data_IF_063279255125
#
_entry.id   IF_063279255125
#
_cell.length_a   1.000
_cell.length_b   1.000
_cell.length_c   1.000
_cell.angle_alpha   90.00
_cell.angle_beta   90.00
_cell.angle_gamma   90.00
#
_symmetry.space_group_name_H-M   'P 1'
#
loop_
_entity.id
_entity.type
_entity.pdbx_description
1 polymer ?
#
# COMPACT_ATOMS: atom_id res chain seq x y z
N UNK A 1 2.53 -61.33 3.31
CA UNK A 1 3.30 -60.45 4.60
C UNK A 1 3.45 -58.95 3.49
N UNK A 2 2.43 -58.04 3.88
CA UNK A 2 2.25 -56.41 3.62
C UNK A 2 3.53 -55.95 4.01
N UNK A 3 3.78 -55.30 2.97
CA UNK A 3 5.44 -53.82 3.34
C UNK A 3 5.31 -53.41 1.94
N UNK A 4 3.92 -52.22 2.08
CA UNK A 4 3.32 -51.31 1.12
C UNK A 4 4.19 -49.92 1.62
N UNK A 5 5.41 -49.29 1.35
CA UNK A 5 5.86 -48.36 2.04
C UNK A 5 4.89 -47.40 1.74
N UNK A 6 4.45 -46.76 3.30
CA UNK A 6 3.42 -45.61 3.42
C UNK A 6 4.32 -44.33 3.34
N UNK A 7 4.46 -44.43 1.98
CA UNK A 7 5.05 -42.74 1.36
C UNK A 7 3.75 -41.54 1.91
N UNK A 8 3.90 -41.99 3.16
CA UNK A 8 2.71 -40.63 3.70
C UNK A 8 3.46 -38.90 2.83
N UNK A 9 2.97 -38.81 1.83
CA UNK A 9 3.19 -37.51 0.99
C UNK A 9 1.95 -36.43 2.02
N UNK A 10 2.35 -35.65 3.00
CA UNK A 10 1.87 -34.40 3.41
C UNK A 10 0.86 -33.74 2.46
N UNK A 11 -0.23 -33.93 2.20
CA UNK A 11 -1.06 -33.04 1.32
C UNK A 11 -1.49 -31.81 1.86
N UNK A 12 -0.63 -30.81 1.68
CA UNK A 12 -1.40 -29.29 2.22
C UNK A 12 -2.49 -28.77 1.15
N UNK A 13 -3.39 -27.90 1.62
CA UNK A 13 -4.51 -27.41 0.50
C UNK A 13 -3.68 -25.92 0.13
N UNK A 14 -3.83 -25.58 -0.82
CA UNK A 14 -3.24 -24.38 -1.19
C UNK A 14 -3.56 -22.94 -0.36
N UNK A 15 -4.44 -22.62 0.56
CA UNK A 15 -4.62 -22.29 1.26
C UNK A 15 -3.47 -22.13 2.51
N UNK A 16 -3.33 -23.27 3.17
CA UNK A 16 -2.05 -23.92 4.29
C UNK A 16 -0.68 -23.38 3.20
N UNK A 17 -0.58 -23.57 1.89
CA UNK A 17 0.47 -23.07 1.70
C UNK A 17 1.00 -21.30 1.64
N UNK A 18 -0.32 -21.07 1.14
CA UNK A 18 -0.41 -19.74 1.35
C UNK A 18 -0.19 -18.93 2.76
N UNK A 19 -1.00 -19.44 3.97
CA UNK A 19 -0.58 -18.99 4.69
C UNK A 19 0.49 -19.15 5.61
N UNK A 20 1.25 -20.56 5.50
CA UNK A 20 2.67 -21.02 5.67
C UNK A 20 3.87 -19.87 4.85
N UNK A 21 3.36 -19.11 3.39
CA UNK A 21 4.13 -18.24 2.99
C UNK A 21 3.82 -16.82 3.55
N UNK A 22 2.85 -15.96 3.86
CA UNK A 22 2.50 -14.98 4.63
C UNK A 22 3.45 -15.02 5.86
N UNK A 23 3.29 -16.14 6.67
CA UNK A 23 4.19 -16.30 7.81
C UNK A 23 5.30 -15.97 8.15
N UNK A 24 6.08 -16.73 6.81
CA UNK A 24 7.84 -16.41 6.41
C UNK A 24 8.08 -15.29 6.15
N UNK A 25 6.53 -14.52 4.85
CA UNK A 25 7.02 -13.09 4.91
C UNK A 25 7.36 -12.27 6.01
N UNK A 26 5.91 -12.67 6.64
CA UNK A 26 6.12 -11.33 8.03
C UNK A 26 7.50 -11.69 9.30
N UNK A 27 7.29 -12.95 9.53
CA UNK A 27 8.89 -13.25 10.20
C UNK A 27 10.48 -12.52 9.83
N UNK A 28 10.50 -12.83 8.44
CA UNK A 28 11.36 -11.88 7.88
C UNK A 28 11.21 -10.29 8.22
N UNK A 29 9.94 -9.67 7.63
CA UNK A 29 9.92 -8.36 8.14
C UNK A 29 9.79 -8.28 9.42
N UNK A 30 9.63 -8.68 10.32
CA UNK A 30 10.40 -8.52 11.49
C UNK A 30 11.02 -8.51 12.28
N UNK A 31 11.98 -9.43 11.51
CA UNK A 31 13.45 -9.71 11.95
C UNK A 31 14.46 -8.41 11.54
N UNK A 32 13.85 -7.85 9.57
CA UNK A 32 14.45 -6.61 9.55
C UNK A 32 14.25 -5.27 10.29
N UNK A 33 13.19 -5.02 11.00
CA UNK A 33 13.03 -4.23 11.73
C UNK A 33 13.30 -4.13 13.29
N UNK A 34 14.26 -5.29 13.87
CA UNK A 34 14.73 -5.49 14.59
C UNK A 34 16.23 -5.12 14.78
N UNK A 35 16.88 -5.90 13.20
CA UNK A 35 18.09 -5.81 12.91
C UNK A 35 18.69 -4.47 12.80
N UNK A 36 17.38 -3.16 12.34
CA UNK A 36 17.10 -1.82 12.07
C UNK A 36 17.98 -0.89 13.50
N UNK A 37 17.88 -1.82 14.58
CA UNK A 37 17.66 -1.42 15.99
C UNK A 37 19.09 -1.84 16.65
N UNK A 38 20.18 -2.48 15.84
CA UNK A 38 21.47 -3.22 16.92
C UNK A 38 22.50 -1.71 16.69
N UNK A 39 22.15 -0.71 17.63
CA UNK A 39 23.11 0.22 17.75
C UNK A 39 23.00 0.77 19.31
N UNK A 40 22.42 -0.22 20.39
CA UNK A 40 22.79 0.36 22.07
C UNK A 40 22.33 -1.17 22.18
N UNK A 41 23.25 -1.69 22.88
CA UNK A 41 23.17 -2.41 24.26
C UNK A 41 22.81 -4.14 24.24
N UNK A 42 24.02 -5.03 24.47
CA UNK A 42 23.83 -6.30 25.19
C UNK A 42 22.98 -6.49 26.21
N UNK A 43 21.50 -6.93 25.99
CA UNK A 43 21.22 -7.09 27.05
C UNK A 43 20.39 -8.57 26.57
N UNK A 44 20.67 -9.59 27.34
CA UNK A 44 19.44 -10.95 26.88
C UNK A 44 18.07 -10.82 27.06
N UNK A 45 17.07 -10.41 25.92
CA UNK A 45 16.27 -10.24 26.21
C UNK A 45 15.45 -11.59 25.10
N UNK A 46 14.66 -12.07 25.62
CA UNK A 46 13.63 -12.99 24.67
C UNK A 46 13.06 -12.48 23.52
N UNK A 47 13.14 -13.35 22.54
CA UNK A 47 12.52 -12.72 20.91
C UNK A 47 11.17 -12.46 21.04
N UNK A 48 11.30 -11.53 21.32
CA UNK A 48 9.69 -10.76 21.32
C UNK A 48 9.42 -9.86 20.01
N UNK A 49 9.98 -10.50 19.01
CA UNK A 49 9.09 -10.15 17.71
C UNK A 49 8.25 -9.69 17.84
N UNK A 50 8.68 -8.33 17.30
CA UNK A 50 7.47 -7.47 17.26
C UNK A 50 6.31 -8.26 16.44
N UNK A 51 5.13 -8.50 17.55
CA UNK A 51 4.18 -9.17 16.23
C UNK A 51 3.36 -8.07 15.55
N UNK A 52 3.15 -8.48 13.84
CA UNK A 52 2.44 -7.51 13.31
C UNK A 52 1.01 -8.15 13.23
N UNK A 53 0.14 -6.85 13.43
CA UNK A 53 -1.20 -7.35 13.48
C UNK A 53 -1.66 -6.87 12.55
N UNK A 54 -1.59 -6.16 11.58
CA UNK A 54 -2.12 -5.48 10.55
C UNK A 54 -1.08 -5.84 8.98
N UNK A 55 -1.87 -6.45 8.03
CA UNK A 55 -0.97 -6.22 6.82
C UNK A 55 -2.21 -5.60 5.45
N UNK A 56 -1.19 -5.39 4.75
CA UNK A 56 -2.11 -5.12 3.42
C UNK A 56 -1.00 -6.01 2.35
N UNK A 57 -2.06 -6.85 1.45
CA UNK A 57 -1.57 -7.89 0.95
C UNK A 57 -1.70 -7.50 -0.35
N UNK A 58 -0.97 -7.00 -1.81
CA UNK A 58 -1.50 -7.41 -3.09
C UNK A 58 -1.60 -8.17 -3.57
N UNK A 59 -2.50 -8.34 -4.05
CA UNK A 59 -2.83 -9.32 -4.87
C UNK A 59 -3.24 -9.14 -6.24
N UNK A 60 -3.70 -10.32 -7.60
CA UNK A 60 -4.03 -9.93 -8.47
C UNK A 60 -5.26 -9.11 -8.81
N UNK A 61 -5.69 -7.86 -9.32
CA UNK A 61 -6.90 -7.65 -9.65
C UNK A 61 -7.98 -8.19 -10.16
N UNK A 62 -7.82 -9.32 -11.36
CA UNK A 62 -8.00 -10.24 -12.20
C UNK A 62 -8.45 -11.83 -11.22
N UNK A 63 -7.82 -11.01 -10.14
CA UNK A 63 -8.40 -12.40 -9.16
C UNK A 63 -10.02 -12.34 -9.05
N UNK A 64 -10.42 -13.34 -8.52
CA UNK A 64 -11.97 -13.81 -8.32
C UNK A 64 -12.26 -13.56 -6.83
N UNK A 65 -13.37 -13.05 -6.04
CA UNK A 65 -13.91 -12.77 -5.27
C UNK A 65 -13.81 -14.17 -4.06
N UNK A 66 -13.63 -15.29 -4.86
CA UNK A 66 -13.01 -16.19 -3.83
C UNK A 66 -12.06 -16.35 -3.97
N UNK A 67 -11.42 -16.21 -4.84
CA UNK A 67 -9.71 -16.38 -4.43
C UNK A 67 -9.47 -15.29 -3.78
N UNK A 68 -9.65 -14.03 -3.29
CA UNK A 68 -9.55 -13.05 -2.67
C UNK A 68 -9.62 -13.46 -1.28
N UNK A 69 -10.99 -14.07 -0.77
CA UNK A 69 -11.79 -14.70 -0.21
C UNK A 69 -10.93 -15.86 0.91
N UNK A 70 -9.98 -16.53 0.09
CA UNK A 70 -9.27 -17.74 0.65
C UNK A 70 -8.52 -17.17 0.83
N UNK A 71 -7.23 -16.05 0.25
CA UNK A 71 -6.45 -15.66 0.67
C UNK A 71 -6.37 -14.95 1.80
N UNK A 72 -7.71 -14.27 2.20
CA UNK A 72 -7.68 -13.58 3.51
C UNK A 72 -7.48 -14.30 4.44
N UNK A 73 -8.25 -15.95 4.44
CA UNK A 73 -9.00 -17.18 5.20
C UNK A 73 -6.96 -17.49 5.46
N UNK A 74 -6.46 -17.53 4.45
CA UNK A 74 -5.13 -18.11 4.42
C UNK A 74 -4.17 -17.42 5.75
N UNK A 75 -3.98 -15.75 5.06
CA UNK A 75 -3.60 -14.68 6.07
C UNK A 75 -4.01 -14.82 7.81
N UNK A 76 -5.01 -15.19 7.84
CA UNK A 76 -5.78 -15.46 9.04
C UNK A 76 -5.32 -16.42 9.69
N UNK A 77 -4.86 -17.66 9.26
CA UNK A 77 -4.12 -18.87 9.56
C UNK A 77 -2.52 -18.42 10.11
N UNK A 78 -2.54 -16.98 9.35
CA UNK A 78 -1.07 -16.95 9.27
C UNK A 78 -0.88 -15.87 10.60
N UNK A 79 -1.66 -15.88 11.56
CA UNK A 79 -1.94 -14.40 12.28
C UNK A 79 -2.44 -13.39 12.00
N UNK A 80 -2.66 -13.08 11.09
CA UNK A 80 -3.12 -11.74 10.36
C UNK A 80 -4.55 -11.72 10.69
N UNK A 81 -5.50 -11.15 11.31
CA UNK A 81 -7.51 -10.93 11.88
C UNK A 81 -7.87 -11.02 10.33
N UNK A 82 -8.86 -11.10 10.03
CA UNK A 82 -9.50 -10.57 8.83
C UNK A 82 -9.84 -8.98 8.83
N UNK A 83 -9.94 -8.18 10.37
CA UNK A 83 -10.61 -7.27 10.23
C UNK A 83 -9.43 -5.96 10.09
N UNK A 84 -8.09 -6.29 10.30
CA UNK A 84 -7.11 -6.06 10.44
C UNK A 84 -5.97 -5.98 9.61
N UNK A 85 -6.74 -7.27 8.26
CA UNK A 85 -6.13 -7.42 7.21
C UNK A 85 -6.54 -6.69 5.83
N UNK A 86 -6.35 -5.66 4.38
CA UNK A 86 -6.65 -5.44 3.30
C UNK A 86 -6.32 -6.25 2.60
N UNK A 87 -6.58 -6.62 1.21
CA UNK A 87 -6.07 -7.08 0.47
C UNK A 87 -6.37 -5.99 -1.06
N UNK A 88 -5.79 -5.33 -1.58
CA UNK A 88 -5.56 -4.46 -2.75
C UNK A 88 -4.74 -5.14 -4.05
N UNK A 89 -5.32 -4.10 -4.83
CA UNK A 89 -4.42 -4.94 -6.17
C UNK A 89 -3.34 -4.54 -6.38
N UNK A 90 -2.66 -4.87 -7.51
CA UNK A 90 -1.30 -4.68 -7.54
C UNK A 90 -0.99 -3.10 -8.50
N UNK A 91 -2.21 -2.45 -9.11
CA UNK A 91 -2.42 -1.27 -9.04
C UNK A 91 -2.39 -0.51 -8.21
N UNK A 92 -3.45 -0.82 -7.39
CA UNK A 92 -3.76 -0.24 -6.05
C UNK A 92 -2.60 0.46 -5.13
N UNK A 93 -1.92 -0.52 -5.47
CA UNK A 93 -0.11 -0.90 -4.51
C UNK A 93 0.55 0.03 -4.84
N UNK A 94 0.52 -0.09 -6.24
CA UNK A 94 1.74 0.62 -7.28
C UNK A 94 1.11 2.29 -7.40
N UNK A 95 0.06 2.69 -7.33
CA UNK A 95 -0.11 3.42 -7.54
C UNK A 95 -0.55 4.71 -5.92
N UNK A 96 -0.50 4.08 -5.16
CA UNK A 96 -0.79 4.17 -3.95
C UNK A 96 0.81 5.12 -3.15
N UNK A 97 1.78 4.03 -4.08
CA UNK A 97 3.25 4.20 -3.90
C UNK A 97 3.63 5.88 -4.72
N UNK A 98 3.41 5.65 -5.90
CA UNK A 98 3.82 6.68 -6.96
C UNK A 98 2.83 8.33 -6.37
N UNK A 99 1.44 8.51 -5.66
CA UNK A 99 0.74 9.46 -5.42
C UNK A 99 1.54 10.06 -4.11
N UNK A 100 2.33 9.24 -3.11
CA UNK A 100 2.89 9.55 -2.52
C UNK A 100 4.31 10.41 -2.73
N UNK A 101 4.63 9.66 -3.84
CA UNK A 101 5.90 10.79 -4.97
C UNK A 101 5.37 11.89 -5.18
N UNK A 102 4.71 11.82 -5.77
CA UNK A 102 4.09 12.56 -6.47
C UNK A 102 3.43 13.88 -5.61
N UNK A 103 2.89 13.70 -4.58
CA UNK A 103 2.27 14.85 -3.39
C UNK A 103 3.48 15.44 -3.05
N UNK A 104 4.40 14.28 -2.81
CA UNK A 104 6.12 15.55 -2.03
C UNK A 104 6.54 15.97 -3.56
N UNK A 105 6.57 16.10 -4.63
CA UNK A 105 7.42 16.63 -5.59
C UNK A 105 6.14 17.89 -6.14
N UNK A 106 5.01 17.41 -5.98
CA UNK A 106 4.36 18.60 -6.36
C UNK A 106 4.26 19.95 -5.04
N UNK A 107 4.30 19.60 -3.53
CA UNK A 107 4.17 20.09 -2.64
C UNK A 107 5.75 20.74 -2.88
N UNK A 108 7.01 20.25 -2.98
CA UNK A 108 8.08 21.17 -3.09
C UNK A 108 7.93 22.18 -4.12
N UNK A 109 7.17 21.93 -5.39
CA UNK A 109 7.73 22.83 -6.38
C UNK A 109 6.51 23.96 -6.31
N UNK A 110 5.74 23.34 -5.54
CA UNK A 110 4.36 24.41 -5.14
C UNK A 110 5.64 25.83 -3.82
N UNK A 111 6.11 25.07 -3.05
CA UNK A 111 7.03 26.07 -2.48
C UNK A 111 7.98 26.30 -2.91
N UNK A 112 8.81 25.94 -3.82
CA UNK A 112 9.28 27.33 -4.53
C UNK A 112 9.44 28.31 -5.71
N UNK A 113 8.33 27.62 -5.90
CA UNK A 113 6.93 28.83 -6.65
C UNK A 113 6.54 29.85 -6.03
N UNK A 114 6.30 29.70 -4.41
CA UNK A 114 6.29 30.70 -3.47
C UNK A 114 6.97 31.84 -3.73
N UNK A 115 8.59 31.34 -3.72
CA UNK A 115 9.35 32.67 -4.00
C UNK A 115 9.36 33.52 -4.98
N UNK A 116 8.86 33.33 -6.46
CA UNK A 116 8.65 33.69 -7.38
C UNK A 116 7.37 34.48 -7.81
N UNK A 117 7.20 35.64 -6.95
CA UNK A 117 6.07 36.63 -7.18
C UNK A 117 6.33 37.97 -8.66
N UNK A 118 6.12 36.96 -9.41
CA UNK A 118 5.64 37.51 -10.66
C UNK A 118 4.03 37.30 -11.11
N UNK A 119 3.31 37.59 -11.24
CA UNK A 119 2.31 38.79 -12.12
C UNK A 119 1.65 37.53 -13.17
N UNK A 120 0.97 36.09 -12.82
CA UNK A 120 0.11 36.15 -13.02
C UNK A 120 -1.18 35.35 -12.26
N UNK A 121 -1.72 36.12 -11.95
CA UNK A 121 -3.10 36.10 -11.14
C UNK A 121 -3.82 35.01 -11.78
N UNK A 122 -4.56 33.83 -11.07
CA UNK A 122 -5.66 33.37 -11.46
C UNK A 122 -5.89 31.75 -11.86
N UNK A 123 -4.73 30.81 -12.34
CA UNK A 123 -4.55 29.56 -12.37
C UNK A 123 -3.29 28.65 -12.63
N UNK A 124 -3.65 28.19 -11.28
CA UNK A 124 -2.47 26.95 -10.79
C UNK A 124 -3.46 26.14 -11.98
N UNK A 125 -2.57 25.58 -12.65
CA UNK A 125 -3.33 24.16 -13.30
C UNK A 125 -3.50 23.35 -12.84
N UNK A 126 -4.95 22.50 -12.38
CA UNK A 126 -5.03 21.38 -11.96
C UNK A 126 -4.07 20.22 -12.71
N UNK A 127 -3.06 19.97 -11.99
CA UNK A 127 -2.04 19.04 -12.16
C UNK A 127 -2.66 17.58 -12.17
N UNK A 128 -3.08 17.00 -13.68
CA UNK A 128 -3.49 16.01 -13.30
C UNK A 128 -2.46 14.98 -14.47
N UNK A 129 -2.43 13.63 -14.44
CA UNK A 129 -1.04 13.14 -15.20
C UNK A 129 -1.73 11.72 -15.04
N UNK A 130 -2.04 11.21 -16.28
CA UNK A 130 -2.54 9.45 -16.36
C UNK A 130 -1.08 8.83 -16.83
N UNK A 131 -0.67 8.02 -15.78
CA UNK A 131 0.09 7.05 -16.07
C UNK A 131 -0.47 5.28 -16.44
N UNK A 132 0.50 4.63 -17.32
CA UNK A 132 0.75 3.76 -17.62
C UNK A 132 1.31 3.22 -16.55
N UNK A 133 0.81 1.91 -15.87
CA UNK A 133 1.15 1.22 -14.87
C UNK A 133 1.45 0.10 -15.68
N UNK A 134 2.39 -0.84 -15.74
CA UNK A 134 2.94 -2.24 -16.52
C UNK A 134 3.41 -3.21 -15.28
N UNK A 135 3.19 -4.02 -14.94
CA UNK A 135 3.86 -5.03 -13.73
C UNK A 135 3.77 -6.34 -14.71
N UNK A 136 5.30 -6.64 -15.16
CA UNK A 136 5.71 -7.88 -15.75
C UNK A 136 6.26 -8.70 -14.42
N UNK A 137 5.53 -9.54 -14.04
CA UNK A 137 6.51 -10.92 -13.03
C UNK A 137 6.19 -11.87 -13.40
N UNK A 138 6.79 -12.74 -12.92
CA UNK A 138 7.15 -14.49 -13.49
C UNK A 138 6.19 -15.52 -13.75
N UNK A 139 4.95 -15.25 -13.53
CA UNK A 139 3.98 -15.82 -14.36
C UNK A 139 3.00 -14.97 -14.87
N UNK A 140 2.88 -13.50 -15.22
CA UNK A 140 2.31 -13.21 -15.39
C UNK A 140 1.92 -11.72 -15.47
N UNK A 141 1.96 -11.24 -16.92
CA UNK A 141 2.10 -9.61 -16.99
C UNK A 141 0.55 -8.62 -16.78
N UNK A 142 0.40 -7.90 -15.84
CA UNK A 142 -0.61 -6.89 -16.24
C UNK A 142 -0.09 -5.14 -16.40
N UNK A 143 -1.51 -5.35 -17.15
CA UNK A 143 -1.74 -3.18 -17.10
C UNK A 143 -2.66 -2.59 -16.55
N UNK A 144 -2.59 -1.23 -16.03
CA UNK A 144 -3.52 -0.57 -15.82
C UNK A 144 -3.64 1.09 -16.16
N UNK A 145 -4.42 2.09 -16.81
CA UNK A 145 -4.22 3.31 -16.66
C UNK A 145 -4.98 4.00 -15.09
N UNK A 146 -3.81 4.81 -14.77
CA UNK A 146 -4.08 5.72 -13.81
C UNK A 146 -3.99 6.45 -13.72
N UNK A 147 -5.25 7.71 -13.26
CA UNK A 147 -4.97 9.18 -13.36
C UNK A 147 -4.72 9.67 -12.01
N UNK A 148 -3.62 10.63 -11.80
CA UNK A 148 -3.47 11.72 -10.48
C UNK A 148 -3.66 12.80 -10.97
N UNK A 149 -4.22 13.26 -9.75
CA UNK A 149 -4.78 14.32 -9.60
C UNK A 149 -4.61 15.31 -8.61
N UNK A 150 -3.81 16.78 -8.68
CA UNK A 150 -3.84 17.28 -7.59
C UNK A 150 -5.23 17.87 -6.58
N UNK A 151 -5.61 17.64 -5.67
CA UNK A 151 -6.44 17.63 -4.81
C UNK A 151 -5.84 18.84 -3.83
N UNK A 152 -6.10 20.12 -3.66
CA UNK A 152 -5.80 21.23 -2.73
C UNK A 152 -6.98 20.52 -1.41
N UNK A 153 -6.41 19.96 -0.33
CA UNK A 153 -6.91 19.89 0.41
C UNK A 153 -7.54 21.41 1.15
N UNK A 154 -8.54 22.26 1.17
CA UNK A 154 -9.16 22.63 2.28
C UNK A 154 -9.30 22.41 3.70
N UNK A 155 -8.14 22.62 4.81
CA UNK A 155 -8.63 22.15 5.69
C UNK A 155 -10.23 22.49 6.09
N UNK A 156 -11.10 21.52 5.81
CA UNK A 156 -12.57 22.06 6.11
C UNK A 156 -12.68 21.21 7.68
N UNK A 157 -11.51 21.94 8.54
CA UNK A 157 -11.75 22.02 9.82
C UNK A 157 -12.99 23.03 10.31
N UNK A 158 -14.44 22.41 10.62
CA UNK A 158 -15.60 22.85 10.84
C UNK A 158 -15.73 24.18 10.86
N UNK A 159 -16.29 24.88 10.06
CA UNK A 159 -17.31 25.73 9.70
C UNK A 159 -18.22 26.08 10.89
N UNK A 160 -17.35 25.93 12.19
CA UNK A 160 -18.03 27.11 13.12
C UNK A 160 -18.53 28.08 13.26
N UNK A 161 -19.41 28.56 12.75
CA UNK A 161 -19.20 30.26 13.04
C UNK A 161 -19.14 31.11 13.87
N UNK A 162 -17.98 31.51 14.26
CA UNK A 162 -18.05 32.37 15.20
C UNK A 162 -16.59 33.48 15.20
N UNK A 163 -16.67 34.86 14.39
CA UNK A 163 -15.39 35.77 14.85
C UNK A 163 -14.29 35.45 13.86
N UNK A 164 -13.64 36.65 13.50
CA UNK A 164 -12.58 36.46 12.42
C UNK A 164 -11.33 36.80 13.27
N UNK A 165 -10.73 35.59 13.72
CA UNK A 165 -9.36 35.85 14.19
C UNK A 165 -8.20 35.06 13.35
N UNK A 166 -7.38 35.99 12.79
CA UNK A 166 -6.66 35.51 12.01
C UNK A 166 -6.01 34.01 11.55
N UNK A 167 -6.49 33.47 11.20
CA UNK A 167 -6.15 32.17 10.98
C UNK A 167 -4.61 32.13 10.21
N UNK A 168 -3.67 31.64 11.35
CA UNK A 168 -2.98 30.76 10.77
C UNK A 168 -3.06 30.29 8.98
N UNK A 169 -2.51 30.19 7.99
CA UNK A 169 -2.90 29.74 6.76
C UNK A 169 -2.26 28.90 7.08
N UNK A 170 -2.98 27.46 7.64
CA UNK A 170 -2.04 25.95 7.37
C UNK A 170 -1.57 25.65 5.83
N UNK A 171 -0.10 25.17 6.33
CA UNK A 171 0.98 25.48 5.21
C UNK A 171 -0.11 24.58 4.34
N UNK A 172 -1.28 24.61 3.05
CA UNK A 172 -2.09 24.02 2.22
C UNK A 172 -1.09 22.95 1.43
N UNK A 173 -1.34 21.59 2.25
CA UNK A 173 -0.36 20.81 1.44
C UNK A 173 -1.26 19.83 0.22
N UNK A 174 -0.62 19.91 -0.66
CA UNK A 174 -1.48 19.18 -2.33
C UNK A 174 -1.95 17.31 -1.54
N UNK A 175 -3.20 17.03 -1.79
CA UNK A 175 -2.89 15.71 -1.54
C UNK A 175 -3.33 15.57 -3.24
N UNK A 176 -2.87 13.96 -3.35
CA UNK A 176 -2.70 13.25 -4.55
C UNK A 176 -4.30 12.53 -4.89
N UNK A 177 -5.01 12.94 -5.44
CA UNK A 177 -6.46 11.82 -5.91
C UNK A 177 -5.75 11.41 -6.71
N UNK A 178 -6.24 9.61 -6.44
CA UNK A 178 -5.73 8.77 -7.38
C UNK A 178 -7.21 7.95 -8.29
N UNK A 179 -7.22 7.94 -9.43
CA UNK A 179 -8.65 7.34 -10.01
C UNK A 179 -7.83 6.51 -11.08
N UNK A 180 -8.06 4.84 -10.87
CA UNK A 180 -8.31 4.08 -12.22
C UNK A 180 -9.08 4.25 -12.72
N UNK A 181 -8.47 4.51 -14.17
CA UNK A 181 -9.07 4.69 -15.58
C UNK A 181 -9.35 3.26 -15.90
N UNK A 182 -8.88 2.15 -15.96
CA UNK A 182 -8.95 0.69 -16.70
C UNK A 182 -8.94 -0.05 -16.03
N UNK A 183 -9.53 -1.00 -15.50
CA UNK A 183 -9.27 -2.70 -14.75
C UNK A 183 -7.94 -3.21 -15.18
N UNK A 184 -7.51 -3.97 -14.41
CA UNK A 184 -6.18 -4.45 -14.93
C UNK A 184 -6.23 -5.59 -15.68
N UNK A 185 -5.71 -6.09 -16.72
CA UNK A 185 -6.05 -6.58 -17.69
C UNK A 185 -4.74 -7.82 -17.54
N UNK A 186 -4.77 -9.32 -17.64
CA UNK A 186 -3.99 -10.42 -17.84
C UNK A 186 -3.46 -10.52 -19.45
N UNK A 187 -2.17 -10.54 -19.98
CA UNK A 187 -2.04 -11.27 -20.73
C UNK A 187 -1.90 -12.67 -21.01
N UNK A 188 -2.65 -12.79 -21.39
CA UNK A 188 -3.48 -14.28 -22.17
C UNK A 188 -2.24 -15.07 -22.28
#
# INVERSE_FOLDING_TARGET
>A
RDDTSDDGGFFFHPETLAAMLVEDAALRAARALDDGKTSSETSSSSLSLKQMDTAALAVPGWWTQHQRAAFLDAAAVAGFPKNKTTLVSETAAASAALAIRFSDEWNKEAQNGRGRKNQNEGREPNKSLVVALVGVGARSAWASAVRFSADRAFDSEYVSKKSPKKRHLGDARIRVRVEVLQQEWEDG
#
